data_IF_349429248914
#
_entry.id   IF_349429248914
#
_cell.length_a   1.000
_cell.length_b   1.000
_cell.length_c   1.000
_cell.angle_alpha   90.00
_cell.angle_beta   90.00
_cell.angle_gamma   90.00
#
_symmetry.space_group_name_H-M   'P 1'
#
loop_
_entity.id
_entity.type
_entity.pdbx_description
1 polymer ?
#
# COMPACT_ATOMS: atom_id res chain seq x y z
N UNK A 1 4.81 18.70 -11.44
CA UNK A 1 4.63 19.60 -10.58
C UNK A 1 3.05 19.45 -10.46
N UNK A 2 2.40 19.62 -9.26
CA UNK A 2 1.46 20.03 -8.33
C UNK A 2 1.37 21.33 -7.88
N UNK A 3 0.34 22.11 -8.36
CA UNK A 3 0.22 23.39 -7.59
C UNK A 3 -1.21 23.41 -7.13
N UNK A 4 -1.53 23.90 -6.15
CA UNK A 4 -2.83 24.26 -5.39
C UNK A 4 -3.43 25.24 -6.13
N UNK A 5 -5.39 25.80 -5.66
CA UNK A 5 -6.07 26.55 -6.97
C UNK A 5 -4.80 27.78 -6.54
N UNK A 6 -4.26 28.28 -5.94
CA UNK A 6 -3.82 29.93 -5.58
C UNK A 6 -1.99 29.36 -6.24
N UNK A 7 -1.96 28.72 -6.79
CA UNK A 7 -0.70 28.19 -8.13
C UNK A 7 0.56 27.88 -6.94
N UNK A 8 0.13 27.58 -5.50
CA UNK A 8 1.71 27.15 -4.27
C UNK A 8 2.27 25.84 -4.92
N UNK A 9 3.14 25.29 -5.21
CA UNK A 9 3.92 24.25 -5.18
C UNK A 9 3.32 23.18 -4.10
N UNK A 10 2.36 22.41 -4.59
CA UNK A 10 2.19 21.01 -3.49
C UNK A 10 3.49 20.04 -2.99
N UNK A 11 3.91 19.74 -2.04
CA UNK A 11 4.53 18.99 -1.96
C UNK A 11 6.08 19.70 -1.60
N UNK A 12 7.32 18.79 -1.93
CA UNK A 12 8.50 19.58 -1.78
C UNK A 12 8.43 20.27 -3.05
N UNK A 13 7.43 20.64 -3.64
CA UNK A 13 7.77 21.22 -5.17
C UNK A 13 8.59 20.74 -5.82
N UNK A 14 9.19 19.79 -5.97
CA UNK A 14 9.62 18.95 -6.80
C UNK A 14 8.81 18.57 -8.24
N UNK A 15 9.57 18.66 -9.56
CA UNK A 15 9.00 17.57 -10.67
C UNK A 15 8.84 16.21 -10.31
N UNK A 16 7.46 14.92 -9.85
CA UNK A 16 7.69 13.93 -10.35
C UNK A 16 8.42 13.59 -11.65
N UNK A 17 8.83 12.93 -11.66
CA UNK A 17 10.00 12.29 -12.32
C UNK A 17 9.16 10.89 -12.99
N UNK A 18 8.91 9.84 -13.75
CA UNK A 18 8.75 8.79 -14.43
C UNK A 18 9.69 8.14 -15.61
N UNK A 19 10.45 7.04 -15.27
CA UNK A 19 11.51 6.74 -16.17
C UNK A 19 10.93 6.56 -17.73
N UNK A 20 9.95 6.67 -18.32
CA UNK A 20 9.25 6.30 -19.24
C UNK A 20 8.36 7.89 -20.11
N UNK A 21 8.34 7.93 -21.11
CA UNK A 21 7.15 8.98 -21.70
C UNK A 21 6.25 8.79 -21.05
N UNK A 22 5.09 9.42 -20.88
CA UNK A 22 3.93 9.34 -20.12
C UNK A 22 3.18 10.33 -21.27
N UNK A 23 2.22 9.85 -21.95
CA UNK A 23 1.48 9.55 -22.92
C UNK A 23 -0.32 9.70 -22.74
N UNK A 24 -0.60 9.44 -21.38
CA UNK A 24 -2.27 10.15 -20.93
C UNK A 24 -1.91 10.45 -19.62
N UNK A 25 -2.66 11.05 -19.13
CA UNK A 25 -2.94 11.62 -17.48
C UNK A 25 -4.44 11.91 -17.30
N UNK A 26 -4.47 11.82 -16.21
CA UNK A 26 -6.11 12.24 -15.53
C UNK A 26 -6.21 11.98 -13.97
N UNK A 27 -6.49 12.94 -13.53
CA UNK A 27 -6.88 13.58 -12.06
C UNK A 27 -8.11 13.22 -11.85
N UNK A 28 -8.44 12.10 -10.55
CA UNK A 28 -9.71 12.29 -9.61
C UNK A 28 -9.83 13.22 -9.30
N UNK A 29 -10.99 13.69 -9.65
CA UNK A 29 -12.06 14.82 -9.01
C UNK A 29 -12.79 15.15 -8.03
N UNK A 30 -12.84 13.88 -7.25
CA UNK A 30 -13.78 13.38 -6.82
C UNK A 30 -12.99 13.41 -4.89
N UNK A 31 -13.93 13.61 -3.80
CA UNK A 31 -13.35 14.01 -2.08
C UNK A 31 -12.52 14.90 -1.81
N UNK A 32 -11.59 14.24 -1.00
CA UNK A 32 -10.48 15.65 -0.37
C UNK A 32 -9.48 16.14 -1.58
N UNK A 33 -9.34 17.27 -0.83
CA UNK A 33 -8.22 17.32 -2.13
C UNK A 33 -6.60 16.74 -2.00
N UNK A 34 -7.05 16.18 -0.55
CA UNK A 34 -5.31 15.60 0.30
C UNK A 34 -5.86 13.46 -0.15
N UNK A 35 -6.63 13.42 -0.60
CA UNK A 35 -6.80 12.07 -1.27
C UNK A 35 -6.61 11.59 -2.67
N UNK A 36 -6.51 13.43 -3.34
CA UNK A 36 -6.45 12.93 -4.53
C UNK A 36 -5.32 12.03 -5.17
N UNK A 37 -5.53 11.41 -6.23
CA UNK A 37 -4.77 10.54 -7.33
C UNK A 37 -5.17 11.02 -8.69
N UNK A 38 -3.55 10.89 -9.38
CA UNK A 38 -3.50 10.99 -10.68
C UNK A 38 -3.19 9.11 -11.16
N UNK A 39 -3.92 9.24 -11.94
CA UNK A 39 -3.71 7.95 -12.75
C UNK A 39 -3.25 8.46 -14.50
N UNK A 40 -2.19 7.80 -14.87
CA UNK A 40 -1.40 7.92 -15.74
C UNK A 40 -1.08 6.98 -16.36
N UNK A 41 -1.05 6.55 -18.46
CA UNK A 41 -0.07 5.75 -18.77
C UNK A 41 1.19 6.37 -19.56
N UNK A 42 2.05 5.36 -19.69
CA UNK A 42 2.93 5.35 -20.24
C UNK A 42 3.76 5.02 -22.16
N UNK A 43 4.50 4.93 -22.21
CA UNK A 43 4.62 4.72 -23.80
C UNK A 43 4.43 2.82 -23.97
N UNK A 44 4.89 2.18 -23.23
CA UNK A 44 4.17 1.09 -22.94
C UNK A 44 3.29 0.66 -22.28
N UNK A 45 2.25 1.33 -22.38
CA UNK A 45 0.67 1.29 -21.95
C UNK A 45 0.61 0.68 -20.85
N UNK A 46 1.08 0.74 -20.04
CA UNK A 46 2.19 0.28 -18.26
C UNK A 46 0.68 1.68 -17.92
N UNK A 47 -0.66 1.14 -16.70
CA UNK A 47 -1.46 2.12 -16.34
C UNK A 47 -0.44 2.14 -14.68
N UNK A 48 -0.37 3.45 -14.15
CA UNK A 48 0.37 3.79 -12.81
C UNK A 48 -0.62 4.44 -12.67
N UNK A 49 -0.68 4.51 -11.14
CA UNK A 49 -1.46 5.01 -9.78
C UNK A 49 -0.86 5.87 -8.97
N UNK A 50 -0.67 7.23 -8.75
CA UNK A 50 -0.04 8.25 -7.96
C UNK A 50 -1.10 8.49 -6.77
N UNK A 51 -0.09 8.85 -5.41
CA UNK A 51 -1.05 9.93 -4.58
C UNK A 51 -0.35 11.15 -4.73
N UNK A 52 -1.02 12.10 -4.94
CA UNK A 52 -0.89 13.71 -5.58
C UNK A 52 -0.34 14.34 -3.73
N UNK A 53 -1.25 14.27 -3.02
CA UNK A 53 -0.58 14.38 -1.86
C UNK A 53 -0.10 13.14 -0.96
N UNK A 54 1.29 13.06 -0.06
CA UNK A 54 1.82 12.20 0.30
C UNK A 54 1.95 13.16 1.51
N UNK A 55 1.18 12.53 2.98
CA UNK A 55 1.57 13.13 4.09
C UNK A 55 2.41 12.40 5.22
N UNK A 56 3.49 12.68 5.34
CA UNK A 56 4.70 12.11 6.30
C UNK A 56 5.84 13.03 5.48
N UNK A 57 6.84 12.40 5.75
CA UNK A 57 8.20 11.75 5.59
C UNK A 57 8.76 11.73 3.89
N UNK A 58 7.39 10.57 3.51
CA UNK A 58 7.41 9.78 2.21
C UNK A 58 7.47 10.86 1.19
N UNK A 59 8.46 11.96 1.22
CA UNK A 59 8.95 12.57 0.35
C UNK A 59 9.42 12.26 -0.79
N UNK A 60 10.42 11.64 -0.41
CA UNK A 60 12.23 11.24 -0.69
C UNK A 60 11.76 9.94 -1.94
N UNK A 61 11.32 9.03 -2.04
CA UNK A 61 11.14 8.51 -2.90
C UNK A 61 9.63 7.95 -3.66
N UNK A 62 10.28 8.37 -5.11
CA UNK A 62 8.79 8.05 -6.46
C UNK A 62 8.25 6.52 -6.06
N UNK A 63 9.28 5.52 -6.03
CA UNK A 63 9.07 4.22 -6.46
C UNK A 63 8.26 3.93 -4.90
N UNK A 64 7.40 4.97 -3.67
CA UNK A 64 6.49 4.60 -2.80
C UNK A 64 4.97 5.24 -3.19
N UNK A 65 5.21 6.43 -4.09
CA UNK A 65 4.33 7.21 -4.59
C UNK A 65 3.62 6.61 -5.81
N UNK A 66 4.34 6.21 -6.56
CA UNK A 66 3.54 5.66 -7.62
C UNK A 66 3.33 4.09 -8.09
N UNK A 67 2.60 3.30 -8.24
CA UNK A 67 1.93 2.05 -8.26
C UNK A 67 1.85 1.87 -9.44
N UNK A 68 2.00 0.69 -9.90
CA UNK A 68 1.69 0.23 -11.26
C UNK A 68 0.46 -0.58 -11.00
N UNK A 69 -0.68 -0.16 -11.71
CA UNK A 69 -2.15 -0.88 -11.52
C UNK A 69 -2.25 -2.06 -12.77
N UNK A 70 -1.92 -1.75 -13.93
CA UNK A 70 -2.52 -2.55 -15.00
C UNK A 70 -1.18 -2.33 -16.16
N UNK A 71 -1.05 -3.64 -17.07
CA UNK A 71 -0.39 -3.39 -18.33
C UNK A 71 -1.16 -3.52 -19.52
N UNK A 72 -0.54 -2.94 -20.48
CA UNK A 72 -1.90 -3.31 -22.17
C UNK A 72 -3.22 -2.20 -21.97
N UNK A 73 -2.95 -1.39 -21.18
CA UNK A 73 -3.90 -0.60 -21.05
C UNK A 73 -4.21 0.79 -22.44
N UNK A 74 -5.53 0.67 -23.19
CA UNK A 74 -5.84 1.59 -23.76
C UNK A 74 -6.56 2.51 -23.84
N UNK A 75 -7.38 2.83 -22.75
CA UNK A 75 -7.78 3.90 -22.48
C UNK A 75 -8.54 3.83 -21.19
N UNK A 76 -8.43 4.92 -20.06
CA UNK A 76 -9.02 4.78 -18.83
C UNK A 76 -9.49 6.14 -18.32
N UNK A 77 -10.35 6.46 -17.56
CA UNK A 77 -11.10 7.69 -16.89
C UNK A 77 -12.00 7.21 -15.39
N UNK A 78 -11.58 8.22 -14.63
CA UNK A 78 -12.25 8.40 -13.25
C UNK A 78 -13.90 8.28 -13.39
N UNK A 79 -14.60 7.82 -12.51
CA UNK A 79 -15.91 8.22 -12.26
C UNK A 79 -16.15 9.88 -11.60
N UNK A 80 -17.27 10.37 -12.05
CA UNK A 80 -17.66 11.95 -11.85
C UNK A 80 -17.83 12.02 -10.17
N UNK A 81 -18.57 10.78 -9.73
CA UNK A 81 -18.94 11.15 -7.89
C UNK A 81 -17.91 10.02 -7.12
N UNK A 82 -17.07 9.52 -7.62
CA UNK A 82 -16.45 8.26 -6.52
C UNK A 82 -15.23 8.23 -7.43
N UNK A 83 -14.14 7.20 -6.38
CA UNK A 83 -12.98 6.95 -6.43
C UNK A 83 -12.72 5.80 -7.55
N UNK A 84 -13.65 5.59 -8.12
CA UNK A 84 -13.68 4.49 -8.77
C UNK A 84 -12.85 4.56 -10.26
N UNK A 85 -12.21 3.60 -10.76
CA UNK A 85 -11.24 4.00 -12.09
C UNK A 85 -11.78 3.03 -13.45
N UNK A 86 -12.43 3.11 -14.70
CA UNK A 86 -12.91 2.08 -15.31
C UNK A 86 -11.10 2.33 -16.76
N UNK A 87 -11.16 1.45 -16.77
CA UNK A 87 -10.00 0.99 -17.78
C UNK A 87 -10.26 0.03 -18.76
N UNK A 88 -9.91 -0.03 -20.25
CA UNK A 88 -9.57 -1.53 -21.42
C UNK A 88 -8.32 -1.63 -21.19
N UNK A 89 -8.00 -2.73 -20.45
CA UNK A 89 -7.13 -3.53 -20.71
C UNK A 89 -7.40 -5.60 -21.02
N UNK A 90 -6.21 -5.27 -22.06
CA UNK A 90 -6.38 -6.85 -22.81
C UNK A 90 -7.89 -7.18 -23.73
N UNK A 91 -8.53 -6.38 -23.99
CA UNK A 91 -9.99 -6.19 -24.46
C UNK A 91 -10.88 -6.27 -23.21
N UNK A 92 -10.14 -6.40 -22.22
CA UNK A 92 -11.31 -6.56 -21.37
C UNK A 92 -11.72 -5.06 -20.46
N UNK A 93 -12.41 -5.03 -19.91
CA UNK A 93 -13.19 -3.64 -19.35
C UNK A 93 -13.23 -3.81 -17.70
N UNK A 94 -12.47 -3.38 -17.12
CA UNK A 94 -11.70 -3.34 -15.59
C UNK A 94 -11.91 -2.01 -15.12
N UNK A 95 -12.81 -2.33 -14.18
CA UNK A 95 -13.56 -1.12 -12.88
C UNK A 95 -12.76 -1.35 -11.52
N UNK A 96 -11.94 -1.15 -11.57
CA UNK A 96 -10.96 -0.65 -9.93
C UNK A 96 -11.75 0.17 -9.00
N UNK A 97 -12.45 -0.68 -8.15
CA UNK A 97 -13.51 0.10 -7.56
C UNK A 97 -12.93 0.85 -6.52
N UNK A 98 -11.97 0.50 -5.69
CA UNK A 98 -11.04 1.04 -5.10
C UNK A 98 -9.67 1.54 -5.18
N UNK A 99 -8.88 2.16 -6.47
CA UNK A 99 -7.82 2.05 -7.16
C UNK A 99 -6.64 2.07 -5.76
N UNK A 100 -7.08 2.76 -4.63
CA UNK A 100 -5.93 3.28 -3.51
C UNK A 100 -5.64 1.73 -2.58
N UNK A 101 -6.46 0.64 -3.56
CA UNK A 101 -6.15 -0.56 -2.72
C UNK A 101 -4.61 -1.04 -2.65
N UNK A 102 -3.95 -0.72 -3.77
CA UNK A 102 -2.67 -0.91 -4.37
C UNK A 102 -1.51 -0.05 -3.26
N UNK A 103 -1.93 1.16 -2.44
CA UNK A 103 -1.36 1.80 -1.20
C UNK A 103 -1.26 1.21 -0.07
N UNK A 104 -2.40 0.17 0.19
CA UNK A 104 -2.68 -0.35 1.65
C UNK A 104 -2.81 -1.67 1.90
N UNK A 105 -3.34 -2.17 0.72
CA UNK A 105 -2.74 -3.86 0.58
C UNK A 105 -2.88 -4.03 -1.21
N UNK A 106 -1.63 -4.40 -1.49
CA UNK A 106 -2.01 -4.89 -3.06
C UNK A 106 -2.25 -6.11 -3.25
N UNK A 107 -2.66 -7.12 -2.39
CA UNK A 107 -3.32 -8.14 -2.53
C UNK A 107 -4.40 -8.12 -2.76
N UNK A 108 -5.22 -7.35 -1.89
CA UNK A 108 -6.52 -7.07 -2.29
C UNK A 108 -7.29 -6.32 -3.66
N UNK A 109 -5.94 -6.04 -4.39
CA UNK A 109 -5.99 -5.55 -5.79
C UNK A 109 -7.26 -6.20 -6.91
N UNK A 110 -6.51 -7.36 -7.09
CA UNK A 110 -7.78 -8.46 -7.70
C UNK A 110 -9.20 -8.23 -7.64
N UNK A 111 -9.62 -8.59 -6.04
CA UNK A 111 -10.29 -8.80 -5.57
C UNK A 111 -11.68 -7.62 -5.29
N UNK A 112 -10.56 -6.68 -5.55
CA UNK A 112 -11.05 -5.06 -5.31
C UNK A 112 -11.61 -4.64 -7.00
N UNK A 113 -11.55 -5.61 -7.93
CA UNK A 113 -11.67 -5.26 -9.41
C UNK A 113 -12.88 -6.26 -9.99
N UNK A 114 -14.00 -4.94 -10.62
CA UNK A 114 -15.00 -5.30 -11.34
C UNK A 114 -14.92 -6.02 -12.81
N UNK A 115 -15.14 -6.85 -13.35
CA UNK A 115 -14.43 -7.15 -14.52
C UNK A 115 -15.77 -7.01 -15.69
N UNK A 116 -15.73 -6.54 -16.72
CA UNK A 116 -16.69 -6.82 -18.15
C UNK A 116 -16.31 -7.63 -19.55
N UNK A 117 -16.20 -9.03 -19.23
CA UNK A 117 -15.56 -9.00 -20.83
C UNK A 117 -16.86 -9.28 -21.70
N UNK A 118 -16.85 -8.35 -22.59
CA UNK A 118 -18.03 -8.19 -23.90
C UNK A 118 -16.73 -8.04 -24.99
N UNK A 119 -17.15 -9.47 -25.96
CA UNK A 119 -16.88 -9.29 -27.28
C UNK A 119 -17.20 -8.42 -28.49
N UNK A 120 -17.91 -7.29 -27.88
CA UNK A 120 -18.35 -5.75 -28.67
C UNK A 120 -17.70 -4.97 -28.87
N UNK A 121 -16.87 -4.45 -27.69
CA UNK A 121 -15.77 -3.75 -28.00
C UNK A 121 -15.03 -3.44 -28.97
N UNK A 122 -14.86 -4.57 -29.71
CA UNK A 122 -14.05 -4.32 -31.04
C UNK A 122 -12.60 -3.94 -31.04
N UNK A 123 -12.16 -3.06 -32.04
CA UNK A 123 -10.74 -2.57 -31.95
C UNK A 123 -10.51 -1.32 -31.48
N UNK A 124 -8.84 -1.23 -30.56
CA UNK A 124 -9.29 -0.05 -29.57
C UNK A 124 -9.99 0.80 -29.36
N UNK A 125 -11.19 0.07 -28.53
CA UNK A 125 -12.18 1.46 -28.13
C UNK A 125 -11.40 2.03 -27.01
N UNK A 126 -12.38 3.35 -26.60
CA UNK A 126 -11.78 4.20 -25.69
C UNK A 126 -13.28 4.74 -25.11
N UNK A 127 -12.70 4.64 -23.61
CA UNK A 127 -13.95 5.03 -22.59
C UNK A 127 -14.27 6.71 -22.81
N UNK A 128 -15.42 6.67 -23.21
CA UNK A 128 -15.93 8.82 -23.45
C UNK A 128 -15.99 9.05 -22.00
N UNK A 129 -16.96 8.48 -21.11
CA UNK A 129 -17.38 8.70 -20.11
C UNK A 129 -17.69 7.75 -19.04
N UNK A 130 -17.41 7.87 -17.76
CA UNK A 130 -17.88 7.07 -16.37
C UNK A 130 -18.95 8.27 -15.63
N UNK A 131 -19.67 7.60 -15.69
CA UNK A 131 -21.31 8.54 -14.97
C UNK A 131 -22.13 7.67 -13.79
N UNK A 132 -21.99 7.90 -12.84
CA UNK A 132 -22.56 6.93 -11.43
C UNK A 132 -21.73 5.15 -11.89
N UNK A 133 -22.87 4.45 -12.19
CA UNK A 133 -22.74 3.02 -12.56
C UNK A 133 -22.68 2.98 -14.06
N UNK A 134 -22.80 3.76 -15.28
CA UNK A 134 -22.74 3.75 -16.16
C UNK A 134 -21.32 4.18 -17.14
N UNK A 135 -20.80 2.82 -17.77
CA UNK A 135 -19.63 3.52 -18.59
C UNK A 135 -19.72 3.64 -20.17
N UNK A 136 -19.80 4.69 -20.47
CA UNK A 136 -19.86 4.82 -22.29
C UNK A 136 -18.66 4.72 -23.02
N UNK A 137 -18.32 3.64 -23.73
CA UNK A 137 -17.50 3.00 -24.83
C UNK A 137 -17.78 3.55 -26.18
N UNK A 138 -16.48 4.10 -26.96
CA UNK A 138 -16.52 4.86 -28.06
C UNK A 138 -15.79 3.40 -29.07
N UNK A 139 -16.10 2.85 -29.84
CA UNK A 139 -15.62 2.00 -30.62
C UNK A 139 -14.76 2.85 -31.98
N UNK A 140 -13.76 1.73 -32.20
CA UNK A 140 -13.07 2.38 -33.59
C UNK A 140 -13.85 2.93 -34.65
N UNK A 141 -15.32 2.33 -35.07
CA UNK A 141 -16.33 2.59 -35.67
C UNK A 141 -17.21 4.10 -35.27
N UNK A 142 -16.51 4.43 -34.46
CA UNK A 142 -17.41 6.14 -33.87
C UNK A 142 -18.89 5.11 -33.10
N UNK A 143 -19.24 4.46 -33.34
CA UNK A 143 -20.27 3.89 -32.21
C UNK A 143 -19.86 4.18 -30.86
N UNK A 144 -21.53 4.21 -29.98
CA UNK A 144 -21.18 4.37 -28.83
C UNK A 144 -21.65 2.99 -27.59
N UNK A 145 -21.33 2.33 -26.84
CA UNK A 145 -21.52 1.17 -26.10
C UNK A 145 -21.95 1.86 -25.12
N UNK A 146 -23.12 1.61 -24.29
CA UNK A 146 -23.11 1.57 -22.57
C UNK A 146 -23.04 0.22 -21.95
N UNK A 147 -22.18 0.19 -20.79
CA UNK A 147 -22.11 -0.72 -19.82
C UNK A 147 -22.63 -0.53 -18.76
N UNK A 148 -22.77 -1.03 -17.59
CA UNK A 148 -23.57 -0.82 -16.40
C UNK A 148 -22.44 -1.49 -15.53
N UNK A 149 -22.34 -1.06 -14.04
CA UNK A 149 -22.11 -1.90 -13.32
C UNK A 149 -23.13 -2.27 -12.05
N UNK A 150 -23.04 -2.63 -11.26
CA UNK A 150 -23.85 -2.98 -10.24
C UNK A 150 -23.80 -1.90 -9.15
N UNK A 151 -25.24 -0.96 -9.18
CA UNK A 151 -24.98 0.54 -8.37
C UNK A 151 -25.10 0.22 -6.98
N UNK A 152 -24.78 -1.14 -6.20
CA UNK A 152 -24.88 -1.27 -4.99
C UNK A 152 -23.06 -1.15 -4.69
N UNK A 153 -21.93 -0.97 -5.73
CA UNK A 153 -21.17 -0.22 -5.52
C UNK A 153 -20.72 1.19 -5.10
N UNK A 154 -21.49 1.78 -5.95
CA UNK A 154 -21.85 3.32 -5.31
C UNK A 154 -22.15 3.67 -3.98
N UNK A 155 -23.09 2.75 -3.92
CA UNK A 155 -23.96 2.57 -2.41
C UNK A 155 -22.85 2.06 -1.56
N UNK A 156 -22.32 1.18 -1.43
CA UNK A 156 -20.99 1.20 -0.47
C UNK A 156 -20.26 2.07 0.13
N UNK A 157 -19.46 2.66 -1.46
CA UNK A 157 -18.71 3.22 -1.35
C UNK A 157 -19.10 4.97 -0.71
N UNK A 158 -20.09 4.98 -0.77
CA UNK A 158 -21.11 6.29 -0.40
C UNK A 158 -21.29 6.24 1.31
N UNK A 159 -21.72 4.91 1.57
CA UNK A 159 -21.91 4.73 3.19
C UNK A 159 -20.46 4.76 3.94
N UNK A 160 -19.52 3.96 3.19
CA UNK A 160 -17.73 4.10 3.91
C UNK A 160 -17.06 5.25 3.81
N UNK A 161 -17.78 6.62 2.71
CA UNK A 161 -17.47 7.28 2.81
C UNK A 161 -18.10 8.41 4.03
N UNK A 162 -19.15 7.89 4.72
CA UNK A 162 -20.05 8.16 5.38
C UNK A 162 -19.69 7.55 6.99
N UNK A 163 -18.36 6.89 6.89
CA UNK A 163 -18.31 6.04 8.16
C UNK A 163 -19.15 5.36 8.55
N UNK A 164 -20.12 5.03 7.76
CA UNK A 164 -21.01 3.84 8.04
C UNK A 164 -20.95 2.21 7.47
N UNK A 165 -19.61 1.67 7.74
CA UNK A 165 -19.55 0.56 7.43
C UNK A 165 -20.02 -0.45 8.06
N UNK A 166 -20.59 -0.56 9.17
CA UNK A 166 -21.65 -1.64 9.62
C UNK A 166 -22.88 -1.41 8.72
N UNK A 167 -22.98 -0.63 8.13
CA UNK A 167 -24.50 -0.58 7.76
C UNK A 167 -24.00 -1.23 6.08
N UNK A 168 -22.63 -1.04 5.33
CA UNK A 168 -22.00 -1.59 4.17
C UNK A 168 -22.23 -3.08 4.53
N UNK A 169 -21.47 -3.41 5.38
CA UNK A 169 -21.32 -4.82 6.01
C UNK A 169 -22.79 -5.57 6.11
N UNK A 170 -24.11 -5.03 6.71
CA UNK A 170 -25.43 -5.50 6.23
C UNK A 170 -25.27 -5.47 4.95
N UNK A 171 -25.41 -4.74 4.30
CA UNK A 171 -26.06 -4.86 2.70
C UNK A 171 -24.95 -5.67 1.81
N UNK A 172 -23.98 -6.02 2.37
CA UNK A 172 -22.83 -6.87 1.48
C UNK A 172 -23.57 -8.34 2.24
N UNK A 173 -23.45 -8.65 3.08
CA UNK A 173 -24.37 -9.63 3.95
C UNK A 173 -25.47 -10.39 3.21
N UNK A 174 -26.10 -9.42 2.40
CA UNK A 174 -27.17 -9.79 2.06
C UNK A 174 -26.88 -10.11 0.52
N UNK A 175 -25.99 -9.30 -0.04
CA UNK A 175 -25.53 -9.40 -1.56
C UNK A 175 -24.28 -10.60 -1.68
N UNK A 176 -23.83 -10.49 -0.63
CA UNK A 176 -22.47 -12.01 -0.89
C UNK A 176 -21.12 -11.91 -2.04
N UNK A 177 -21.06 -10.42 -2.09
CA UNK A 177 -19.83 -10.58 -3.12
C UNK A 177 -18.83 -9.99 -1.85
N UNK A 178 -18.10 -10.80 -1.92
CA UNK A 178 -16.73 -10.49 -2.17
C UNK A 178 -15.65 -9.65 -2.48
N UNK A 179 -16.41 -8.91 -3.34
CA UNK A 179 -15.63 -7.56 -3.79
C UNK A 179 -15.95 -6.51 -2.96
N UNK A 180 -17.12 -6.39 -2.19
CA UNK A 180 -17.53 -5.56 -1.27
C UNK A 180 -16.87 -5.52 0.01
N UNK A 181 -16.99 -7.42 0.36
CA UNK A 181 -15.81 -6.79 1.77
C UNK A 181 -14.76 -6.74 1.57
N UNK A 182 -14.01 -6.81 0.55
CA UNK A 182 -12.57 -6.21 0.33
C UNK A 182 -12.67 -4.80 0.22
N UNK A 183 -13.45 -4.12 -0.52
CA UNK A 183 -13.65 -2.43 -0.43
C UNK A 183 -13.55 -2.30 0.99
N UNK A 184 -14.89 -2.83 1.78
CA UNK A 184 -14.78 -2.76 3.25
C UNK A 184 -14.29 -2.77 4.19
N UNK A 185 -13.14 -4.21 3.98
CA UNK A 185 -11.91 -4.10 4.85
C UNK A 185 -10.50 -3.48 4.48
N UNK A 186 -10.54 -2.44 3.38
CA UNK A 186 -9.94 -1.95 3.17
C UNK A 186 -10.05 -0.57 3.44
N UNK A 187 -11.09 -0.03 3.18
CA UNK A 187 -11.43 1.19 3.69
C UNK A 187 -11.39 1.52 5.13
N UNK A 188 -12.33 0.29 5.74
CA UNK A 188 -12.12 0.48 6.93
C UNK A 188 -10.87 0.47 7.69
N UNK A 189 -9.75 -0.17 7.18
CA UNK A 189 -8.61 0.05 7.45
C UNK A 189 -8.01 1.13 7.79
N UNK A 190 -8.19 1.89 6.52
CA UNK A 190 -7.70 3.38 6.32
C UNK A 190 -8.13 4.37 7.12
N UNK A 191 -9.65 4.11 7.74
CA UNK A 191 -10.24 5.06 8.02
C UNK A 191 -9.81 4.81 9.60
N UNK A 192 -9.33 3.36 10.24
CA UNK A 192 -8.51 3.02 11.12
C UNK A 192 -10.15 2.69 12.01
N UNK A 193 -11.33 1.98 11.72
CA UNK A 193 -12.07 1.30 12.55
C UNK A 193 -11.94 -0.14 11.83
N UNK A 194 -11.22 -0.57 12.86
CA UNK A 194 -10.52 -2.03 13.11
C UNK A 194 -11.64 -3.26 13.24
N UNK A 195 -13.16 -3.27 13.46
CA UNK A 195 -13.93 -3.71 14.25
C UNK A 195 -14.31 -4.18 12.85
N UNK A 196 -15.15 -2.89 11.84
CA UNK A 196 -15.71 -3.34 10.39
C UNK A 196 -14.81 -4.20 9.98
N UNK A 197 -13.12 -3.76 9.65
CA UNK A 197 -12.29 -4.51 8.99
C UNK A 197 -12.19 -5.73 9.76
N UNK A 198 -11.77 -6.41 10.53
CA UNK A 198 -11.38 -7.74 11.24
C UNK A 198 -13.10 -8.41 10.68
N UNK A 199 -14.46 -7.98 10.74
CA UNK A 199 -15.36 -8.42 10.11
C UNK A 199 -15.24 -8.73 8.96
N UNK A 200 -14.88 -8.07 8.18
CA UNK A 200 -14.40 -8.19 6.57
C UNK A 200 -13.79 -9.07 6.10
N UNK A 201 -12.23 -8.74 6.84
CA UNK A 201 -11.25 -9.76 6.40
C UNK A 201 -11.10 -11.05 6.85
N UNK A 202 -12.32 -11.52 8.32
CA UNK A 202 -12.77 -12.73 8.81
C UNK A 202 -13.88 -12.72 7.53
N UNK A 203 -14.11 -12.50 6.75
CA UNK A 203 -15.49 -13.08 5.75
C UNK A 203 -14.44 -13.40 4.11
N UNK A 204 -13.55 -12.83 4.26
CA UNK A 204 -12.68 -12.90 2.97
C UNK A 204 -11.76 -14.13 3.20
N UNK A 205 -11.59 -15.06 4.51
CA UNK A 205 -10.65 -15.74 4.59
C UNK A 205 -9.57 -15.22 4.82
N UNK A 206 -9.28 -14.15 5.46
CA UNK A 206 -7.69 -13.14 5.21
C UNK A 206 -7.30 -13.26 6.99
N UNK A 207 -6.99 -14.57 7.46
CA UNK A 207 -6.90 -15.22 9.08
C UNK A 207 -5.60 -14.37 9.39
N UNK A 208 -4.48 -13.79 8.56
CA UNK A 208 -3.52 -13.64 8.75
C UNK A 208 -3.70 -12.03 9.31
N UNK A 209 -4.68 -11.52 8.35
CA UNK A 209 -5.04 -9.62 8.85
C UNK A 209 -5.68 -9.83 9.62
N UNK A 210 -6.86 -10.63 10.12
CA UNK A 210 -7.84 -10.99 11.37
C UNK A 210 -6.63 -11.00 12.97
N UNK A 211 -5.66 -11.99 12.99
CA UNK A 211 -4.82 -12.43 13.73
C UNK A 211 -3.82 -10.54 14.33
N UNK A 212 -3.75 -9.99 12.97
CA UNK A 212 -2.68 -8.85 13.15
C UNK A 212 -3.88 -7.91 13.64
N UNK A 213 -4.66 -7.71 13.47
CA UNK A 213 -5.55 -6.56 14.07
C UNK A 213 -6.26 -7.11 15.17
N UNK A 214 -5.98 -8.35 15.90
CA UNK A 214 -6.18 -8.70 17.57
C UNK A 214 -5.45 -8.33 18.26
N UNK A 215 -4.06 -8.49 17.28
CA UNK A 215 -2.95 -8.02 18.43
C UNK A 215 -2.71 -6.50 18.24
N UNK A 216 -3.37 -5.89 17.44
CA UNK A 216 -2.83 -4.08 17.75
C UNK A 216 -3.82 -3.94 18.76
N UNK A 217 -4.66 -5.10 19.27
CA UNK A 217 -5.69 -4.35 20.51
C UNK A 217 -4.92 -4.73 21.46
N UNK A 218 -4.07 -5.72 21.48
CA UNK A 218 -3.52 -6.28 22.98
C UNK A 218 -2.27 -5.10 23.50
N UNK A 219 -1.40 -4.20 22.27
CA UNK A 219 -0.54 -3.52 22.15
C UNK A 219 -1.16 -2.16 23.11
N UNK A 220 -0.57 -2.08 24.08
CA UNK A 220 -0.88 -1.15 25.29
C UNK A 220 -0.35 0.40 25.03
N UNK A 221 1.03 0.49 24.31
CA UNK A 221 1.74 1.49 23.45
C UNK A 221 1.25 2.28 22.25
N UNK A 222 0.63 3.44 22.67
CA UNK A 222 -0.09 4.37 21.46
C UNK A 222 0.77 4.26 20.13
N UNK A 223 2.54 4.90 20.34
CA UNK A 223 3.27 4.74 19.22
C UNK A 223 3.26 3.19 18.97
N UNK A 224 3.55 2.21 19.59
CA UNK A 224 4.12 0.98 19.04
C UNK A 224 2.63 0.49 18.12
N UNK A 225 1.58 1.51 18.90
CA UNK A 225 0.27 0.51 17.42
C UNK A 225 0.21 1.45 16.59
N UNK A 226 0.86 2.91 16.58
CA UNK A 226 0.89 3.38 15.41
C UNK A 226 1.81 3.03 14.24
N UNK A 227 3.11 2.40 14.83
CA UNK A 227 4.09 1.87 13.81
C UNK A 227 3.10 0.38 13.54
N UNK A 228 2.89 -0.37 14.14
CA UNK A 228 2.45 -1.46 13.45
C UNK A 228 1.09 -1.04 12.59
N UNK A 229 0.38 -0.68 12.75
CA UNK A 229 -0.56 0.11 11.64
C UNK A 229 -0.27 0.70 10.47
N UNK A 230 1.21 1.14 10.86
CA UNK A 230 1.79 2.10 9.42
C UNK A 230 2.28 0.64 8.32
N UNK A 231 3.06 -0.58 9.51
CA UNK A 231 3.17 -1.84 8.78
C UNK A 231 2.05 -2.44 7.90
N UNK A 232 1.08 -2.25 8.86
CA UNK A 232 -0.19 -3.31 8.18
C UNK A 232 -0.83 -2.56 6.77
N UNK A 233 -0.72 -1.05 6.94
CA UNK A 233 -1.83 0.02 6.14
C UNK A 233 -0.56 0.20 4.90
N UNK A 234 -0.15 -0.63 4.36
CA UNK A 234 0.92 -0.20 2.93
C UNK A 234 2.57 -0.49 3.34
N UNK A 235 2.31 -1.19 4.52
CA UNK A 235 4.15 -1.40 4.12
C UNK A 235 4.38 -0.17 4.84
N UNK A 236 4.60 0.55 5.11
CA UNK A 236 5.65 2.03 5.37
C UNK A 236 6.30 2.06 6.39
N UNK A 237 7.63 1.02 6.09
CA UNK A 237 8.63 1.52 6.95
C UNK A 237 9.07 2.73 7.45
N UNK A 238 9.31 3.34 6.98
CA UNK A 238 9.64 4.91 7.54
C UNK A 238 8.87 5.63 8.57
N UNK A 239 7.79 5.22 8.29
CA UNK A 239 6.88 5.60 9.13
C UNK A 239 6.67 4.70 10.86
N UNK A 240 7.16 3.60 10.16
CA UNK A 240 6.59 2.95 11.61
C UNK A 240 8.23 3.14 12.29
N UNK A 241 9.13 3.34 11.75
CA UNK A 241 10.71 3.62 12.10
C UNK A 241 10.34 4.91 13.31
N UNK A 242 9.67 5.96 12.56
CA UNK A 242 9.66 7.40 13.48
C UNK A 242 8.94 6.58 14.47
N UNK A 243 7.41 6.05 14.82
CA UNK A 243 6.70 6.40 15.22
C UNK A 243 7.44 4.91 16.85
N UNK A 244 8.71 3.65 15.83
CA UNK A 244 8.95 3.34 17.23
C UNK A 244 10.28 3.79 17.66
N UNK A 245 10.53 4.87 17.18
CA UNK A 245 11.94 5.69 17.97
C UNK A 245 11.24 6.80 19.00
N UNK A 246 10.24 6.95 18.54
CA UNK A 246 9.39 8.19 19.61
C UNK A 246 8.72 7.65 20.14
N UNK A 247 8.09 6.35 20.37
CA UNK A 247 8.02 5.16 22.03
C UNK A 247 9.11 4.57 22.62
N UNK A 248 10.45 5.50 22.02
CA UNK A 248 11.83 4.98 23.01
C UNK A 248 12.04 3.26 22.61
N UNK A 249 11.40 2.75 21.33
CA UNK A 249 11.58 1.22 20.90
C UNK A 249 12.44 0.75 19.75
N UNK A 250 13.69 1.61 19.82
CA UNK A 250 15.15 1.59 18.78
C UNK A 250 15.30 0.02 18.82
N UNK A 251 15.16 -1.30 19.07
CA UNK A 251 14.97 -2.65 18.89
C UNK A 251 14.45 -3.07 17.95
N UNK A 252 13.15 -2.44 18.22
CA UNK A 252 12.07 -2.71 16.88
C UNK A 252 11.72 -2.21 15.54
N UNK A 253 12.55 -0.84 15.63
CA UNK A 253 12.76 -0.12 14.92
C UNK A 253 14.08 -0.75 14.03
N UNK A 254 15.30 -1.56 14.64
CA UNK A 254 16.52 -1.92 14.20
C UNK A 254 16.02 -3.28 13.35
N UNK A 255 15.08 -4.66 14.01
CA UNK A 255 14.33 -5.56 13.33
C UNK A 255 13.79 -5.37 12.64
N UNK A 256 12.86 -4.15 12.41
CA UNK A 256 12.40 -3.93 10.87
C UNK A 256 13.03 -4.32 10.03
N UNK A 257 14.19 -2.97 9.73
CA UNK A 257 15.08 -2.68 8.68
C UNK A 257 15.34 -4.05 8.50
N UNK A 258 16.27 -4.56 9.46
CA UNK A 258 16.86 -6.51 9.11
C UNK A 258 15.70 -7.35 8.45
N UNK A 259 14.69 -7.34 8.78
CA UNK A 259 14.02 -7.97 8.28
C UNK A 259 13.41 -8.32 6.85
N UNK A 260 13.42 -6.41 6.55
CA UNK A 260 13.18 -6.20 5.15
C UNK A 260 14.43 -6.09 4.62
N UNK A 261 15.56 -6.25 4.80
CA UNK A 261 17.07 -6.25 4.38
C UNK A 261 17.67 -5.13 4.58
N UNK A 262 17.30 -3.43 4.57
CA UNK A 262 17.84 -2.33 4.97
C UNK A 262 18.69 -2.12 5.54
N UNK A 263 19.69 -2.60 5.40
CA UNK A 263 21.00 -2.92 5.99
C UNK A 263 21.80 -1.82 6.85
N UNK A 264 21.75 -1.02 5.76
CA UNK A 264 22.72 0.72 5.36
C UNK A 264 21.89 1.53 6.95
N UNK A 265 20.66 1.43 7.24
CA UNK A 265 19.89 1.97 7.39
C UNK A 265 19.89 1.34 9.17
N UNK A 266 19.71 0.11 9.24
CA UNK A 266 19.84 -0.73 10.27
C UNK A 266 21.35 -0.84 11.55
N UNK A 267 22.31 -0.27 10.32
CA UNK A 267 24.30 0.04 10.93
C UNK A 267 23.86 1.69 11.68
N UNK A 268 23.14 2.32 10.67
CA UNK A 268 22.95 3.86 11.20
C UNK A 268 22.55 4.08 12.27
N UNK A 269 21.14 3.40 12.75
CA UNK A 269 20.56 2.90 14.11
C UNK A 269 21.37 3.18 15.29
N UNK A 270 22.44 1.92 14.99
CA UNK A 270 23.28 1.93 15.97
C UNK A 270 24.29 2.92 16.54
N UNK A 271 24.91 3.59 15.47
CA UNK A 271 25.20 4.96 15.99
C UNK A 271 24.64 5.62 17.35
N UNK A 272 23.52 5.97 17.32
CA UNK A 272 22.83 6.41 17.95
C UNK A 272 22.34 5.66 19.56
N UNK A 273 22.55 4.34 18.96
CA UNK A 273 22.15 2.90 20.06
C UNK A 273 23.18 2.43 19.85
N UNK A 274 24.55 2.62 20.38
CA UNK A 274 25.72 1.29 20.50
C UNK A 274 24.91 -0.14 20.93
N UNK A 275 23.98 -0.67 21.65
CA UNK A 275 24.08 -0.92 22.61
C UNK A 275 23.01 -2.23 21.50
N UNK A 276 22.88 -2.10 20.37
CA UNK A 276 22.26 -3.34 19.09
C UNK A 276 23.16 -3.48 18.26
N UNK A 277 24.44 -2.83 18.35
CA UNK A 277 25.28 -3.07 17.17
C UNK A 277 25.72 -4.45 17.26
N UNK A 278 26.12 -5.55 18.22
CA UNK A 278 26.06 -6.54 18.33
C UNK A 278 24.93 -7.30 17.69
N UNK A 279 23.63 -7.23 17.27
CA UNK A 279 22.59 -8.09 16.98
C UNK A 279 22.91 -7.78 15.58
N UNK A 280 22.91 -6.13 15.04
CA UNK A 280 23.03 -5.94 13.81
C UNK A 280 23.80 -6.79 13.25
N UNK A 281 25.29 -7.01 13.70
CA UNK A 281 26.40 -7.47 12.98
C UNK A 281 26.27 -8.94 12.94
N UNK A 282 25.73 -9.76 13.99
CA UNK A 282 25.21 -11.10 13.69
C UNK A 282 24.31 -11.14 12.59
N UNK A 283 22.99 -10.85 12.83
CA UNK A 283 22.09 -10.87 11.56
C UNK A 283 22.67 -10.55 10.23
N UNK A 284 23.71 -9.86 10.15
CA UNK A 284 24.45 -10.10 8.99
C UNK A 284 25.13 -10.53 8.43
N UNK A 285 26.45 -11.38 9.66
CA UNK A 285 26.69 -12.76 9.57
C UNK A 285 26.64 -13.74 9.08
N UNK A 286 25.00 -13.49 9.65
CA UNK A 286 24.04 -14.99 9.55
C UNK A 286 23.31 -15.11 8.01
N UNK A 287 22.71 -13.94 8.24
CA UNK A 287 22.41 -13.69 6.45
C UNK A 287 23.80 -14.00 5.04
N UNK A 288 24.94 -13.29 5.52
CA UNK A 288 26.09 -13.67 5.02
C UNK A 288 26.28 -15.39 4.62
N UNK A 289 26.27 -16.07 5.62
CA UNK A 289 26.45 -17.23 5.84
C UNK A 289 25.28 -18.28 5.19
N UNK A 290 23.77 -18.06 5.31
CA UNK A 290 22.98 -18.85 4.58
C UNK A 290 22.52 -17.87 3.63
N UNK A 291 22.46 -16.98 2.99
CA UNK A 291 22.09 -16.69 2.00
C UNK A 291 22.99 -16.03 0.89
N UNK A 292 24.54 -15.68 1.12
CA UNK A 292 25.55 -15.41 0.62
C UNK A 292 26.48 -15.82 -0.12
N UNK A 293 26.13 -16.93 0.27
CA UNK A 293 26.70 -18.44 -0.18
C UNK A 293 27.93 -18.24 0.54
N UNK A 294 28.50 -17.76 1.03
CA UNK A 294 29.68 -17.22 2.38
C UNK A 294 30.49 -16.53 1.14
N UNK A 295 29.97 -15.85 1.03
CA UNK A 295 30.55 -14.24 0.56
C UNK A 295 30.95 -13.35 1.49
N UNK A 296 32.59 -12.60 1.16
CA UNK A 296 32.90 -11.70 2.26
C UNK A 296 32.11 -10.17 2.47
N UNK A 297 31.99 -10.18 3.56
CA UNK A 297 31.19 -8.29 3.39
C UNK A 297 32.13 -7.99 2.91
N UNK A 298 31.18 -6.36 2.09
CA UNK A 298 31.55 -5.65 1.08
C UNK A 298 31.62 -4.41 1.74
N UNK A 299 30.86 -4.02 3.17
CA UNK A 299 30.02 -2.95 3.43
C UNK A 299 31.02 -2.45 4.48
N UNK A 300 31.60 -1.11 3.90
CA UNK A 300 32.58 -0.57 4.71
C UNK A 300 32.58 -0.30 6.31
N UNK A 301 30.57 -0.07 6.56
CA UNK A 301 30.79 0.08 8.32
C UNK A 301 30.36 -1.22 8.28
N UNK A 302 30.19 -2.02 7.93
CA UNK A 302 30.11 -3.66 8.30
C UNK A 302 31.42 -3.93 8.99
N UNK A 303 32.47 -3.53 8.04
CA UNK A 303 33.77 -4.68 8.41
C UNK A 303 34.30 -3.58 9.39
N UNK A 304 34.13 -2.20 9.83
CA UNK A 304 34.76 -1.78 10.83
C UNK A 304 33.80 -2.46 11.96
N UNK A 305 32.67 -2.15 12.25
CA UNK A 305 32.04 -2.93 13.41
C UNK A 305 32.42 -4.59 13.74
N UNK A 306 32.56 -4.95 12.54
CA UNK A 306 32.95 -6.57 12.46
C UNK A 306 34.36 -6.67 13.28
N UNK A 307 35.58 -5.56 13.66
CA UNK A 307 36.72 -5.49 14.06
C UNK A 307 36.40 -5.32 15.77
N UNK A 308 35.21 -4.59 16.16
CA UNK A 308 35.26 -4.00 16.69
C UNK A 308 34.28 -5.45 18.49
N UNK A 309 33.38 -6.03 17.35
CA UNK A 309 32.67 -6.29 18.22
C UNK A 309 32.36 -8.56 18.46
N UNK A 310 32.97 -8.97 18.98
CA UNK A 310 32.31 -10.16 19.35
C UNK A 310 30.95 -10.41 19.03
N UNK A 311 30.58 -11.76 18.26
CA UNK A 311 28.76 -12.01 18.48
C UNK A 311 29.06 -12.88 19.19
N UNK A 312 28.08 -12.68 20.22
CA UNK A 312 27.63 -13.73 20.97
C UNK A 312 25.98 -14.07 21.06
N UNK A 313 25.39 -15.30 20.48
CA UNK A 313 24.11 -15.75 20.21
C UNK A 313 23.40 -16.05 20.88
N UNK A 314 23.70 -16.33 22.44
CA UNK A 314 22.87 -16.58 23.72
C UNK A 314 22.46 -15.13 24.06
N UNK A 315 23.50 -14.08 24.27
CA UNK A 315 23.28 -12.34 24.52
C UNK A 315 22.50 -12.00 23.90
N UNK A 316 22.53 -12.33 22.49
CA UNK A 316 21.02 -11.61 21.57
C UNK A 316 20.03 -12.58 21.49
N UNK A 317 19.76 -13.14 21.32
CA UNK A 317 18.59 -14.24 22.12
C UNK A 317 17.74 -13.76 23.38
N UNK A 318 18.63 -13.94 24.44
CA UNK A 318 18.03 -12.93 25.71
C UNK A 318 17.94 -11.80 25.67
N UNK A 319 18.39 -10.81 25.06
CA UNK A 319 18.11 -9.10 24.57
C UNK A 319 16.59 -9.64 23.97
N UNK A 320 16.82 -9.88 22.68
CA UNK A 320 14.92 -10.22 22.00
C UNK A 320 14.06 -10.56 22.77
N UNK A 321 14.44 -11.60 23.72
CA UNK A 321 13.15 -12.16 24.89
C UNK A 321 12.63 -10.97 25.18
N UNK A 322 13.78 -10.11 25.65
CA UNK A 322 13.35 -9.64 27.31
C UNK A 322 12.92 -8.25 26.21
N UNK A 323 12.95 -7.86 25.36
CA UNK A 323 12.37 -6.46 25.18
C UNK A 323 11.78 -6.36 24.00
N UNK A 324 11.41 -7.78 23.35
CA UNK A 324 10.25 -7.79 22.39
C UNK A 324 9.53 -8.91 22.03
N UNK A 325 9.70 -9.88 23.10
CA UNK A 325 8.96 -11.05 23.98
C UNK A 325 8.96 -12.35 22.51
N UNK A 326 8.25 -13.00 23.15
CA UNK A 326 8.04 -14.54 22.48
C UNK A 326 7.61 -14.32 21.10
N UNK A 327 5.78 -13.65 21.22
CA UNK A 327 5.08 -13.50 20.05
C UNK A 327 5.31 -12.45 19.37
N UNK A 328 6.11 -11.36 18.80
CA UNK A 328 6.71 -10.49 18.40
C UNK A 328 6.71 -11.18 16.59
N UNK A 329 5.91 -10.74 16.24
CA UNK A 329 5.97 -10.82 14.54
C UNK A 329 7.16 -9.83 13.55
N UNK A 330 7.85 -9.35 14.79
CA UNK A 330 9.38 -8.64 14.33
C UNK A 330 10.63 -9.51 14.73
N UNK A 331 10.30 -11.28 15.27
CA UNK A 331 11.62 -12.04 15.23
C UNK A 331 11.92 -12.54 13.98
N UNK A 332 10.91 -12.25 12.94
CA UNK A 332 10.93 -13.25 11.67
C UNK A 332 12.51 -13.11 11.20
N UNK A 333 13.52 -13.94 11.19
CA UNK A 333 14.61 -13.73 10.01
C UNK A 333 14.92 -15.37 10.23
N UNK A 334 14.05 -16.35 9.51
CA UNK A 334 14.44 -17.35 9.27
C UNK A 334 15.42 -17.38 8.04
#
# INVERSE_FOLDING_TARGET
MFFDVNGKPIGDGKPVSHAYEIIHLSLDQTGSPNERKLAFADKFQDLFIMQVRSVGQNQRSNTQRIRKLCTNIGSFRWNDKNPMLAGIADGKLNIWLYPNVVFVDPSLADKTTYRIESNDFGKNPSISDFLSSQITIRKSTGALIQCVIPIYYELCLDLLAANRAEEALQLCQYISDDSIYALIAVISLHNRDFDSAENAFAQLSNTEMVFCLQNLRSVSSKEEREAELALLAGGNIQEAEAHYLQGNKPLHAIMLHLNEHNWDRAIDLTQRHPQYLEIVVGYRQKYLKDYGGGKKETNPKYLQAMKNVDVDWDRIDARLQKELGEDSALRIIE
#
